data_IF_847908761076
#
_entry.id   IF_847908761076
#
_cell.length_a   1.000
_cell.length_b   1.000
_cell.length_c   1.000
_cell.angle_alpha   90.00
_cell.angle_beta   90.00
_cell.angle_gamma   90.00
#
_symmetry.space_group_name_H-M   'P 1'
#
loop_
_entity.id
_entity.type
_entity.pdbx_description
1 polymer ?
#
# COMPACT_ATOMS: atom_id res chain seq x y z
N UNK A 1 4.76 -7.65 1.07
CA UNK A 1 3.98 -7.46 1.59
C UNK A 1 2.94 -8.18 2.24
N UNK A 2 2.98 -9.81 2.08
CA UNK A 2 1.96 -10.39 3.02
C UNK A 2 2.63 -10.63 4.27
N UNK A 3 3.46 -10.78 4.09
CA UNK A 3 4.08 -10.67 5.84
C UNK A 3 4.26 -9.29 6.97
N UNK A 4 3.94 -8.72 6.07
CA UNK A 4 3.98 -7.00 6.83
C UNK A 4 2.28 -6.96 7.34
N UNK A 5 1.30 -7.65 6.40
CA UNK A 5 0.14 -7.59 6.58
C UNK A 5 -0.27 -8.74 7.53
N UNK A 6 0.50 -9.74 7.69
CA UNK A 6 0.34 -10.73 8.80
C UNK A 6 1.06 -10.21 10.11
N UNK A 7 1.63 -9.66 10.55
CA UNK A 7 2.48 -9.35 11.73
C UNK A 7 1.62 -7.64 12.16
N UNK A 8 1.26 -7.10 11.30
CA UNK A 8 0.22 -6.10 11.66
C UNK A 8 -0.89 -6.33 12.32
N UNK A 9 -1.57 -7.47 11.10
CA UNK A 9 -3.41 -7.80 12.21
C UNK A 9 -2.39 -8.43 13.54
N UNK A 10 -1.34 -9.56 13.19
CA UNK A 10 -1.21 -9.90 14.98
C UNK A 10 -0.98 -8.71 15.93
N UNK A 11 0.26 -8.30 15.78
CA UNK A 11 0.05 -6.94 16.65
C UNK A 11 -1.07 -6.08 17.12
N UNK A 12 -1.72 -5.58 16.19
CA UNK A 12 -3.21 -4.92 16.46
C UNK A 12 -3.85 -6.33 16.93
N UNK A 13 -4.00 -7.16 17.39
CA UNK A 13 -4.89 -7.98 17.67
C UNK A 13 -6.28 -8.28 17.09
N UNK A 14 -6.20 -8.08 15.71
CA UNK A 14 -7.04 -8.28 14.98
C UNK A 14 -7.91 -9.80 14.73
N UNK A 15 -6.58 -10.73 15.15
CA UNK A 15 -6.84 -12.03 15.20
C UNK A 15 -5.60 -12.85 16.20
N UNK A 16 -5.68 -14.07 16.49
CA UNK A 16 -4.92 -14.77 16.91
C UNK A 16 -4.29 -15.56 16.21
N UNK A 17 -2.55 -15.87 16.10
CA UNK A 17 -2.01 -16.46 14.92
C UNK A 17 -2.48 -17.95 14.56
N UNK A 18 -3.36 -18.38 15.20
CA UNK A 18 -3.76 -19.43 15.26
C UNK A 18 -5.02 -19.67 14.08
N UNK A 19 -5.68 -18.81 14.25
CA UNK A 19 -6.56 -18.04 12.87
C UNK A 19 -6.11 -17.38 11.70
N UNK A 20 -4.84 -17.49 11.50
CA UNK A 20 -4.05 -17.37 10.44
C UNK A 20 -3.50 -18.40 10.21
N UNK A 21 -3.56 -18.82 8.35
CA UNK A 21 -2.84 -19.82 7.52
C UNK A 21 -2.09 -19.33 6.40
N UNK A 22 -0.46 -19.97 6.77
CA UNK A 22 0.04 -18.95 5.01
C UNK A 22 0.45 -20.36 4.15
N UNK A 23 0.65 -20.01 3.19
CA UNK A 23 1.18 -20.60 2.16
C UNK A 23 2.36 -19.46 0.81
N UNK A 24 3.43 -19.52 0.87
CA UNK A 24 4.30 -19.34 -0.06
C UNK A 24 4.71 -20.58 -1.39
N UNK A 25 5.06 -20.44 -2.48
CA UNK A 25 5.84 -20.64 -3.57
C UNK A 25 7.19 -21.36 -2.72
N UNK A 26 7.95 -20.40 -2.39
CA UNK A 26 8.86 -20.73 -1.65
C UNK A 26 8.48 -21.27 -0.65
N UNK A 27 8.85 -21.83 0.11
CA UNK A 27 8.83 -22.76 1.60
C UNK A 27 9.46 -22.02 2.61
N UNK A 28 10.72 -21.90 2.90
CA UNK A 28 11.56 -20.97 3.46
C UNK A 28 10.84 -19.57 4.11
N UNK A 29 10.52 -18.26 3.52
CA UNK A 29 9.71 -17.49 4.10
C UNK A 29 8.53 -17.62 4.95
N UNK A 30 7.80 -19.06 4.33
CA UNK A 30 6.55 -19.44 5.09
C UNK A 30 6.99 -19.82 6.26
N UNK A 31 7.73 -20.91 6.63
CA UNK A 31 8.51 -21.48 7.18
C UNK A 31 9.02 -20.62 8.87
N UNK A 32 9.96 -19.86 7.93
CA UNK A 32 10.20 -18.51 8.94
C UNK A 32 9.24 -18.03 10.08
N UNK A 33 8.11 -17.37 8.98
CA UNK A 33 6.86 -16.49 9.48
C UNK A 33 5.81 -17.29 10.56
N UNK A 34 5.70 -18.70 9.94
CA UNK A 34 5.19 -19.60 10.97
C UNK A 34 5.87 -20.19 12.51
N UNK A 35 7.33 -20.50 12.23
CA UNK A 35 8.05 -19.69 13.62
C UNK A 35 8.24 -18.66 14.47
N UNK A 36 8.22 -17.64 13.65
CA UNK A 36 8.50 -16.47 14.28
C UNK A 36 7.36 -15.51 14.95
N UNK A 37 6.12 -16.34 14.49
CA UNK A 37 4.60 -15.56 14.63
C UNK A 37 3.56 -16.46 15.28
N UNK A 38 4.05 -18.18 15.42
CA UNK A 38 3.01 -18.87 15.93
C UNK A 38 1.81 -19.19 14.80
N UNK A 39 2.13 -18.82 13.89
CA UNK A 39 0.68 -18.66 12.62
C UNK A 39 1.09 -20.36 12.00
N UNK A 40 -0.25 -21.10 11.12
CA UNK A 40 -0.09 -22.48 10.69
C UNK A 40 0.69 -21.85 8.72
N UNK A 41 1.84 -22.93 9.06
CA UNK A 41 1.66 -23.26 7.33
C UNK A 41 1.13 -24.54 6.69
N UNK A 42 0.62 -24.17 5.60
CA UNK A 42 0.08 -25.47 4.73
C UNK A 42 0.89 -25.47 3.77
N UNK A 43 0.63 -26.57 3.15
CA UNK A 43 1.07 -27.35 1.87
C UNK A 43 0.70 -26.34 0.74
N UNK A 44 -0.56 -26.00 0.34
CA UNK A 44 -0.95 -25.43 -0.63
C UNK A 44 -1.49 -24.52 -0.81
N UNK A 45 -2.24 -23.86 -2.10
CA UNK A 45 -2.92 -22.46 -2.03
C UNK A 45 -4.65 -23.24 -1.88
N UNK A 46 -4.93 -24.64 -1.88
CA UNK A 46 -6.09 -25.17 -1.79
C UNK A 46 -6.25 -25.53 -0.13
N UNK A 47 -5.45 -25.71 0.83
CA UNK A 47 -5.37 -25.91 2.19
C UNK A 47 -5.68 -24.42 3.06
N UNK A 48 -4.88 -23.32 2.54
CA UNK A 48 -5.44 -22.25 2.78
C UNK A 48 -6.98 -21.45 2.66
N UNK A 49 -7.06 -21.85 1.47
CA UNK A 49 -8.23 -21.32 1.15
C UNK A 49 -9.60 -22.37 2.05
N UNK A 50 -9.38 -23.37 2.15
CA UNK A 50 -10.02 -24.32 3.07
C UNK A 50 -10.54 -24.11 4.64
N UNK A 51 -8.74 -23.26 5.11
CA UNK A 51 -8.91 -22.95 6.19
C UNK A 51 -9.30 -21.87 6.79
N UNK A 52 -9.66 -21.11 5.76
CA UNK A 52 -10.11 -19.63 5.85
C UNK A 52 -11.32 -18.81 5.21
N UNK A 53 -11.87 -17.98 5.96
CA UNK A 53 -13.31 -17.70 5.72
C UNK A 53 -12.82 -16.34 4.36
N UNK A 54 -11.40 -15.53 4.84
CA UNK A 54 -10.86 -14.90 3.93
C UNK A 54 -9.21 -14.71 3.67
N UNK A 55 -9.22 -14.75 2.10
CA UNK A 55 -8.16 -14.92 1.99
C UNK A 55 -7.60 -14.35 1.01
N UNK A 56 -6.03 -13.99 1.82
CA UNK A 56 -5.59 -12.73 0.69
C UNK A 56 -4.65 -12.91 -0.31
N UNK A 57 -4.14 -12.82 -1.02
CA UNK A 57 -3.94 -12.81 -2.13
C UNK A 57 -2.72 -11.91 -2.43
N UNK A 58 -1.39 -12.51 -1.95
CA UNK A 58 -0.48 -11.37 -1.91
C UNK A 58 1.21 -11.74 -2.73
N UNK A 59 0.59 -12.29 -4.37
CA UNK A 59 1.59 -13.18 -5.03
C UNK A 59 1.88 -11.87 -6.22
N UNK A 60 3.02 -12.37 -6.67
CA UNK A 60 3.58 -11.50 -7.73
C UNK A 60 1.86 -11.52 -9.24
N UNK A 61 1.80 -10.00 -9.95
CA UNK A 61 0.37 -10.78 -11.07
C UNK A 61 0.80 -11.76 -11.38
N UNK A 62 1.61 -12.02 -12.46
CA UNK A 62 2.40 -13.18 -13.47
C UNK A 62 1.88 -14.55 -12.40
N UNK A 63 1.77 -14.62 -11.15
CA UNK A 63 1.09 -16.13 -10.15
C UNK A 63 0.07 -15.64 -9.69
N UNK A 64 -1.15 -14.81 -9.69
CA UNK A 64 -2.27 -14.75 -9.51
C UNK A 64 -3.34 -15.54 -10.27
N UNK A 65 -3.61 -16.07 -11.16
CA UNK A 65 -4.27 -16.56 -12.02
C UNK A 65 -4.22 -18.01 -11.34
N UNK A 66 -3.10 -18.30 -11.25
CA UNK A 66 -2.30 -20.00 -11.37
C UNK A 66 -2.47 -19.97 -9.89
N UNK A 67 -2.61 -19.13 -9.13
CA UNK A 67 -2.86 -19.66 -7.52
C UNK A 67 -4.22 -19.82 -6.94
N UNK A 68 -4.80 -19.10 -7.96
CA UNK A 68 -6.48 -18.80 -7.46
C UNK A 68 -7.03 -20.50 -8.67
N UNK A 69 -6.32 -20.76 -9.50
CA UNK A 69 -6.68 -22.11 -9.59
C UNK A 69 -6.43 -23.34 -9.01
N UNK A 70 -5.36 -22.86 -8.56
CA UNK A 70 -4.46 -23.83 -7.42
C UNK A 70 -5.35 -24.39 -6.22
N UNK A 71 -6.22 -23.26 -5.60
CA UNK A 71 -7.31 -22.93 -4.74
C UNK A 71 -8.39 -23.55 -4.79
N UNK A 72 -8.79 -23.36 -6.30
CA UNK A 72 -10.13 -23.97 -7.19
C UNK A 72 -11.46 -23.70 -5.94
N UNK A 73 -12.14 -24.83 -6.24
CA UNK A 73 -13.24 -24.74 -5.49
C UNK A 73 -13.72 -24.28 -4.16
N UNK A 74 -12.18 -24.19 -3.98
CA UNK A 74 -11.98 -23.94 -2.10
C UNK A 74 -12.71 -22.71 -1.74
N UNK A 75 -12.16 -21.79 -2.72
CA UNK A 75 -12.79 -19.92 -2.92
C UNK A 75 -14.22 -20.02 -2.76
N UNK A 76 -15.20 -21.16 -2.76
CA UNK A 76 -16.61 -20.87 -3.05
C UNK A 76 -17.12 -20.25 -1.13
N UNK A 77 -17.96 -19.38 -1.73
CA UNK A 77 -18.33 -18.74 -0.80
C UNK A 77 -17.47 -17.78 0.38
N UNK A 78 -16.20 -18.20 0.14
CA UNK A 78 -15.10 -16.96 0.65
C UNK A 78 -15.01 -15.38 0.34
N UNK A 79 -14.08 -14.74 0.58
CA UNK A 79 -14.47 -13.46 0.26
C UNK A 79 -12.69 -13.84 0.07
N UNK A 80 -12.26 -13.00 -1.39
CA UNK A 80 -10.87 -12.88 -1.54
C UNK A 80 -10.35 -11.53 -1.25
N UNK A 81 -9.57 -11.47 -0.64
CA UNK A 81 -9.12 -10.02 -0.80
C UNK A 81 -7.27 -10.01 -1.86
N UNK A 82 -7.33 -9.06 -2.80
CA UNK A 82 -6.74 -9.33 -3.89
C UNK A 82 -5.57 -7.89 -3.30
N UNK A 83 -4.14 -7.71 -3.28
CA UNK A 83 -3.13 -7.32 -3.22
C UNK A 83 -2.67 -6.80 -4.52
N UNK A 84 -2.89 -7.63 -5.25
CA UNK A 84 -1.75 -7.83 -6.66
C UNK A 84 -2.54 -6.32 -7.50
N UNK A 85 -1.20 -5.58 -7.72
CA UNK A 85 -1.38 -4.63 -8.41
C UNK A 85 -1.76 -5.08 -10.21
N UNK A 86 -2.24 -4.44 -11.12
CA UNK A 86 -2.75 -4.43 -12.47
C UNK A 86 -3.52 -5.55 -12.90
N UNK A 87 -4.32 -5.76 -11.75
CA UNK A 87 -5.55 -7.27 -12.52
C UNK A 87 -6.78 -6.83 -11.50
N UNK A 88 -7.41 -6.86 -12.59
CA UNK A 88 -8.89 -6.42 -12.04
C UNK A 88 -10.24 -7.62 -11.77
N UNK A 89 -10.76 -6.55 -10.89
CA UNK A 89 -12.25 -7.59 -9.59
C UNK A 89 -12.85 -8.47 -11.17
N UNK A 90 -12.30 -8.02 -12.49
CA UNK A 90 -13.62 -9.33 -13.36
C UNK A 90 -12.52 -10.26 -13.45
N UNK A 91 -11.08 -10.02 -13.66
CA UNK A 91 -10.17 -11.00 -13.77
C UNK A 91 -10.18 -12.05 -12.62
N UNK A 92 -9.89 -11.37 -11.78
CA UNK A 92 -10.01 -11.80 -9.77
C UNK A 92 -11.10 -13.03 -9.78
N UNK A 93 -12.42 -12.09 -9.99
CA UNK A 93 -13.32 -13.18 -10.13
C UNK A 93 -13.66 -14.38 -11.18
N UNK A 94 -13.15 -14.09 -12.46
CA UNK A 94 -13.38 -15.18 -13.56
C UNK A 94 -12.50 -16.61 -12.92
N UNK A 95 -11.32 -15.86 -12.60
CA UNK A 95 -10.51 -17.29 -11.83
C UNK A 95 -10.70 -17.48 -10.76
N UNK A 96 -11.08 -17.06 -9.73
CA UNK A 96 -11.52 -17.33 -8.45
C UNK A 96 -13.00 -17.96 -8.41
N UNK A 97 -14.05 -18.32 -9.69
CA UNK A 97 -15.25 -18.54 -9.56
C UNK A 97 -16.35 -17.87 -8.99
N UNK A 98 -17.53 -17.64 -9.62
CA UNK A 98 -19.12 -16.94 -9.70
C UNK A 98 -19.30 -16.78 -7.79
N UNK A 99 -18.93 -17.66 -7.25
CA UNK A 99 -19.30 -17.39 -5.43
C UNK A 99 -18.32 -16.92 -5.05
N UNK A 100 -16.93 -16.68 -5.47
CA UNK A 100 -16.20 -16.18 -4.24
C UNK A 100 -16.71 -14.70 -4.20
N UNK A 101 -16.48 -14.18 -3.16
CA UNK A 101 -16.58 -12.91 -3.31
C UNK A 101 -15.28 -11.75 -3.39
N UNK A 102 -15.33 -10.91 -3.85
CA UNK A 102 -13.87 -10.39 -4.57
C UNK A 102 -13.70 -9.00 -3.82
N UNK A 103 -12.64 -8.39 -3.19
CA UNK A 103 -12.42 -7.54 -2.98
C UNK A 103 -10.52 -6.89 -3.09
N UNK A 104 -10.68 -5.82 -4.34
CA UNK A 104 -9.41 -5.31 -4.69
C UNK A 104 -8.54 -4.62 -4.07
N UNK A 105 -7.47 -4.57 -3.39
CA UNK A 105 -6.90 -3.47 -2.52
C UNK A 105 -5.48 -3.10 -2.92
N UNK A 106 -5.25 -1.62 -3.00
CA UNK A 106 -3.72 -0.91 -3.29
C UNK A 106 -3.59 -1.08 -2.16
N UNK A 107 -2.25 -1.32 -1.64
CA UNK A 107 -1.86 -0.95 -0.42
C UNK A 107 -0.25 -0.47 -0.79
N UNK A 108 0.16 0.51 -0.09
CA UNK A 108 1.78 0.55 0.09
C UNK A 108 2.87 -0.29 1.08
N UNK A 109 3.83 0.53 0.91
CA UNK A 109 5.16 -0.44 1.31
C UNK A 109 4.85 0.07 3.14
N UNK A 110 5.00 1.06 3.33
CA UNK A 110 4.84 1.62 4.25
C UNK A 110 3.30 0.96 5.53
N UNK A 111 2.57 -0.27 4.97
CA UNK A 111 2.59 -1.03 5.72
C UNK A 111 3.34 -1.73 6.82
N UNK A 112 4.69 -1.92 6.40
CA UNK A 112 5.91 -2.39 7.33
C UNK A 112 6.29 -1.55 8.55
N UNK A 113 5.58 -0.03 8.31
CA UNK A 113 5.65 0.28 9.87
C UNK A 113 4.55 0.67 10.29
N UNK A 114 3.48 0.16 9.78
CA UNK A 114 1.81 0.71 10.21
C UNK A 114 1.58 2.26 9.50
N UNK A 115 2.29 2.95 8.97
CA UNK A 115 1.75 3.76 8.06
C UNK A 115 0.80 4.14 6.27
N UNK A 116 0.91 2.70 6.50
CA UNK A 116 0.35 2.50 5.13
C UNK A 116 -0.78 2.98 4.59
N UNK A 117 -0.71 3.56 3.28
CA UNK A 117 -2.06 4.28 2.80
C UNK A 117 -2.75 3.50 2.21
N UNK A 118 -3.99 2.39 2.18
CA UNK A 118 -4.92 1.77 1.06
C UNK A 118 -6.15 2.30 1.05
N UNK A 119 -6.05 1.82 -0.83
CA UNK A 119 -7.50 1.71 -1.13
C UNK A 119 -8.13 0.50 -1.56
N UNK A 120 -9.34 0.24 -1.09
CA UNK A 120 -10.04 -0.75 -1.91
C UNK A 120 -11.10 -0.43 -2.46
N UNK A 121 -11.43 -1.68 -3.37
CA UNK A 121 -12.51 -1.18 -4.25
C UNK A 121 -13.12 -2.88 -4.41
N UNK A 122 -14.37 -2.67 -4.44
CA UNK A 122 -15.51 -4.10 -3.90
C UNK A 122 -16.07 -4.81 -4.88
N UNK A 123 -15.92 -6.37 -5.83
CA UNK A 123 -16.83 -6.89 -6.46
C UNK A 123 -18.20 -7.15 -6.36
N UNK A 124 -18.84 -7.60 -7.42
CA UNK A 124 -20.06 -8.68 -6.70
C UNK A 124 -20.74 -9.26 -5.56
N UNK A 125 -21.53 -9.08 -4.78
CA UNK A 125 -21.82 -10.30 -4.00
C UNK A 125 -20.96 -9.49 -2.21
N UNK A 126 -20.51 -8.25 -2.35
CA UNK A 126 -19.66 -7.72 -1.20
C UNK A 126 -20.85 -7.51 -0.53
N UNK A 127 -20.34 -7.97 0.95
CA UNK A 127 -21.19 -7.76 2.12
C UNK A 127 -20.93 -6.69 2.91
N UNK A 128 -21.65 -6.28 3.99
CA UNK A 128 -20.77 -4.81 4.67
C UNK A 128 -19.85 -5.65 5.76
N UNK A 129 -20.32 -6.87 5.88
CA UNK A 129 -19.47 -7.52 6.94
C UNK A 129 -18.43 -8.31 6.17
N UNK A 130 -18.08 -7.87 4.77
CA UNK A 130 -16.88 -8.28 3.99
C UNK A 130 -15.59 -6.81 4.57
N UNK A 131 -16.40 -5.52 3.79
CA UNK A 131 -16.39 -4.74 3.89
C UNK A 131 -15.81 -4.41 5.54
N UNK A 132 -16.37 -4.88 6.79
CA UNK A 132 -15.96 -4.35 7.88
C UNK A 132 -14.92 -5.46 8.43
N UNK A 133 -14.37 -6.57 7.68
CA UNK A 133 -13.20 -7.78 7.72
C UNK A 133 -12.18 -6.75 6.95
N UNK A 134 -12.45 -6.54 5.88
CA UNK A 134 -11.07 -5.58 5.00
C UNK A 134 -10.62 -4.49 5.58
N UNK A 135 -11.68 -3.68 6.15
CA UNK A 135 -11.05 -2.19 6.43
C UNK A 135 -10.64 -2.73 8.08
N UNK A 136 -11.19 -3.56 8.55
CA UNK A 136 -10.19 -3.99 9.67
C UNK A 136 -8.94 -4.73 9.86
N UNK A 137 -8.54 -4.90 8.70
CA UNK A 137 -6.90 -5.58 8.09
C UNK A 137 -6.24 -4.61 8.23
N UNK A 138 -7.00 -3.27 6.96
CA UNK A 138 -5.61 -2.75 6.31
C UNK A 138 -5.68 -1.42 7.65
N UNK A 139 -6.98 -0.84 8.23
CA UNK A 139 -6.60 -0.12 8.94
C UNK A 139 -5.42 -0.49 10.28
N UNK A 140 -5.27 -1.78 10.89
CA UNK A 140 -4.36 -2.46 11.58
C UNK A 140 -3.23 -1.60 10.69
N UNK A 141 -2.71 -1.79 9.73
CA UNK A 141 -1.20 -1.08 9.09
C UNK A 141 -1.33 0.24 8.39
N UNK A 142 -2.50 0.69 8.74
CA UNK A 142 -2.21 2.24 8.26
C UNK A 142 -3.78 3.02 8.02
N UNK A 143 -4.50 3.66 6.90
CA UNK A 143 -5.12 4.13 6.31
C UNK A 143 -6.33 3.11 5.17
N UNK A 144 -7.37 2.76 5.24
CA UNK A 144 -7.97 2.12 4.42
C UNK A 144 -9.14 3.07 4.00
N UNK A 145 -9.26 3.49 2.71
CA UNK A 145 -10.19 4.60 2.08
C UNK A 145 -11.04 3.14 0.76
N UNK A 146 -12.61 3.53 0.88
CA UNK A 146 -13.41 2.61 -0.04
C UNK A 146 -13.22 3.70 -1.30
N UNK A 147 -13.27 2.67 -2.95
CA UNK A 147 -13.40 3.39 -3.94
C UNK A 147 -13.71 2.89 -4.77
N UNK A 148 -13.64 3.55 -5.57
CA UNK A 148 -14.52 2.87 -7.19
C UNK A 148 -13.02 1.79 -7.66
N UNK A 149 -13.34 1.20 -8.34
CA UNK A 149 -11.95 0.15 -8.60
C UNK A 149 -11.42 1.27 -9.76
N UNK A 150 -12.17 2.21 -10.96
CA UNK A 150 -11.47 2.95 -11.99
C UNK A 150 -10.47 4.00 -10.94
N UNK A 151 -10.71 3.99 -10.38
CA UNK A 151 -9.59 4.65 -9.10
C UNK A 151 -8.52 4.29 -8.78
N UNK A 152 -8.44 2.58 -8.92
CA UNK A 152 -6.86 2.26 -8.37
C UNK A 152 -5.69 2.55 -8.92
N UNK A 153 -6.07 2.95 -10.05
CA UNK A 153 -4.75 3.09 -10.64
C UNK A 153 -3.79 4.58 -10.75
N UNK A 154 -4.99 5.61 -10.19
CA UNK A 154 -4.98 6.88 -9.75
C UNK A 154 -3.92 6.77 -8.43
N UNK A 155 -4.75 5.89 -7.45
CA UNK A 155 -4.33 5.61 -6.14
C UNK A 155 -2.83 4.53 -6.29
N UNK A 156 -2.82 3.64 -7.39
CA UNK A 156 -1.18 3.37 -7.66
C UNK A 156 -0.26 4.21 -8.01
N UNK A 157 -0.81 5.16 -8.90
CA UNK A 157 0.58 6.37 -9.17
C UNK A 157 1.05 7.02 -8.18
N UNK A 158 -0.53 7.48 -7.04
CA UNK A 158 -0.51 8.35 -6.05
C UNK A 158 0.63 8.00 -5.07
N UNK A 159 -0.38 7.21 -4.42
CA UNK A 159 0.39 6.37 -2.91
C UNK A 159 1.13 4.71 -3.12
N UNK A 160 0.52 4.08 -3.89
CA UNK A 160 1.33 2.69 -4.04
C UNK A 160 3.05 3.05 -4.73
N UNK A 161 3.41 4.62 -5.73
CA UNK A 161 4.23 4.48 -6.51
C UNK A 161 5.46 5.52 -5.41
N UNK A 162 4.03 6.53 -4.66
CA UNK A 162 4.43 7.84 -3.70
C UNK A 162 5.97 7.55 -2.89
N UNK A 163 6.33 6.40 -2.08
CA UNK A 163 7.13 6.20 -0.81
C UNK A 163 8.20 6.30 -1.94
N UNK A 164 8.41 6.01 -3.22
CA UNK A 164 10.09 6.28 -4.08
C UNK A 164 10.31 7.59 -4.25
N UNK A 165 9.29 8.31 -4.78
CA UNK A 165 9.00 10.15 -4.70
C UNK A 165 9.46 10.28 -3.22
N UNK A 166 8.78 10.20 -2.26
CA UNK A 166 9.29 10.81 -1.06
C UNK A 166 10.68 10.30 -0.58
N UNK A 167 11.11 9.04 -1.01
CA UNK A 167 12.49 8.58 -0.40
C UNK A 167 13.58 9.67 -1.27
N UNK A 168 13.15 9.55 -2.75
CA UNK A 168 13.94 10.73 -3.40
C UNK A 168 14.29 12.34 -2.37
N UNK A 169 13.13 12.99 -2.11
CA UNK A 169 13.08 13.69 -1.90
C UNK A 169 13.41 14.14 -0.46
N UNK A 170 14.01 12.93 0.52
CA UNK A 170 14.47 12.76 1.84
C UNK A 170 16.14 12.89 1.45
N UNK A 171 16.14 11.92 -0.03
CA UNK A 171 17.60 11.91 -0.21
C UNK A 171 18.33 13.36 -0.16
N UNK A 172 17.20 14.17 -1.39
CA UNK A 172 17.54 15.49 -2.13
C UNK A 172 18.14 16.59 -0.56
N UNK A 173 16.77 16.38 0.42
CA UNK A 173 16.58 17.62 1.34
C UNK A 173 18.26 17.31 2.29
N UNK A 174 18.52 15.59 1.97
CA UNK A 174 19.99 15.08 3.50
C UNK A 174 21.01 15.85 2.09
N UNK A 175 21.38 15.50 1.44
CA UNK A 175 22.31 16.02 -0.02
C UNK A 175 22.92 17.37 0.15
N UNK A 176 21.40 18.16 0.27
CA UNK A 176 21.73 19.78 0.42
C UNK A 176 22.16 20.38 1.75
N UNK A 177 21.90 19.50 2.93
CA UNK A 177 22.18 19.59 4.04
C UNK A 177 23.82 19.50 3.83
N UNK A 178 24.51 18.31 3.05
CA UNK A 178 25.91 18.62 3.54
C UNK A 178 26.38 19.24 2.07
N UNK A 179 25.66 19.59 1.32
CA UNK A 179 26.26 20.51 0.64
C UNK A 179 26.66 21.92 1.37
N UNK A 180 25.58 22.19 2.53
CA UNK A 180 25.64 23.23 2.93
C UNK A 180 26.50 22.99 4.73
N UNK A 181 27.19 21.77 4.60
CA UNK A 181 27.98 21.67 5.87
C UNK A 181 28.07 21.01 6.83
N UNK A 182 27.06 20.33 7.11
CA UNK A 182 26.15 19.23 7.86
C UNK A 182 26.62 18.10 7.72
N UNK A 183 27.37 17.33 8.98
CA UNK A 183 27.32 15.63 8.76
C UNK A 183 26.33 15.10 8.09
N UNK A 184 27.05 14.09 7.35
CA UNK A 184 25.45 12.99 6.70
C UNK A 184 24.64 12.66 7.21
N UNK A 185 24.97 12.29 8.20
CA UNK A 185 23.77 11.46 9.16
C UNK A 185 22.92 12.49 10.45
N UNK A 186 23.56 13.37 10.63
CA UNK A 186 23.04 14.76 10.89
C UNK A 186 21.96 15.17 10.17
N UNK A 187 22.13 15.56 8.50
CA UNK A 187 21.65 15.91 7.48
C UNK A 187 20.28 14.88 7.33
N UNK A 188 20.98 13.30 6.96
CA UNK A 188 19.47 12.48 6.69
C UNK A 188 18.52 12.43 7.98
N UNK A 189 19.17 12.74 9.29
CA UNK A 189 17.74 12.48 10.42
C UNK A 189 16.62 13.58 10.27
N UNK A 190 17.62 14.70 10.33
CA UNK A 190 16.83 15.81 9.83
C UNK A 190 16.00 16.26 8.87
N UNK A 191 16.05 15.64 7.84
CA UNK A 191 15.58 15.56 6.70
C UNK A 191 14.35 14.45 6.53
N UNK A 192 14.33 13.46 7.39
CA UNK A 192 13.70 12.17 7.63
C UNK A 192 12.49 12.64 8.36
N UNK A 193 13.61 13.64 9.74
CA UNK A 193 11.90 14.09 10.88
C UNK A 193 11.43 15.50 9.91
N UNK A 194 12.02 16.27 9.34
CA UNK A 194 10.78 17.15 8.96
C UNK A 194 10.06 16.65 7.29
N UNK A 195 10.30 15.82 6.70
CA UNK A 195 8.93 14.96 5.84
C UNK A 195 7.94 14.28 7.26
N UNK A 196 8.20 13.85 7.69
CA UNK A 196 7.30 12.97 8.98
C UNK A 196 6.14 14.06 9.44
N UNK A 197 7.35 15.00 9.72
CA UNK A 197 6.87 16.09 11.28
C UNK A 197 5.69 16.59 9.71
N UNK A 198 5.79 16.94 9.03
CA UNK A 198 5.30 18.00 7.74
C UNK A 198 3.97 17.48 7.27
N UNK A 199 4.02 16.03 7.22
CA UNK A 199 3.26 14.91 6.83
C UNK A 199 1.86 15.11 7.75
N UNK A 200 2.59 14.89 9.00
CA UNK A 200 1.97 14.87 10.42
C UNK A 200 0.79 15.82 10.66
N UNK A 201 1.20 17.19 10.33
CA UNK A 201 0.82 18.49 10.11
C UNK A 201 -0.46 18.07 9.76
N UNK A 202 -0.25 18.05 8.39
CA UNK A 202 -1.49 17.97 7.34
C UNK A 202 -2.60 16.78 8.07
N UNK A 203 -2.11 15.79 8.36
CA UNK A 203 -3.07 14.82 8.79
C UNK A 203 -3.48 15.00 10.45
N UNK A 204 -3.29 15.77 11.11
CA UNK A 204 -3.71 16.15 12.10
C UNK A 204 -4.54 17.22 12.51
N UNK A 205 -4.03 18.59 11.76
CA UNK A 205 -4.81 19.90 11.97
C UNK A 205 -5.75 19.72 10.26
N UNK A 206 -5.94 18.92 9.32
CA UNK A 206 -6.70 18.77 8.22
C UNK A 206 -6.42 20.48 7.63
N UNK A 207 -5.61 21.08 8.00
CA UNK A 207 -5.40 22.23 7.17
C UNK A 207 -4.92 22.28 5.97
N UNK A 208 -5.33 22.81 4.98
CA UNK A 208 -4.90 22.95 3.26
C UNK A 208 -3.16 23.26 3.48
N UNK A 209 -2.44 22.55 2.76
CA UNK A 209 -0.71 22.55 2.91
C UNK A 209 -0.61 23.76 2.25
N UNK A 210 -0.98 24.72 1.77
CA UNK A 210 -0.52 26.12 0.97
C UNK A 210 -0.64 26.67 2.34
N UNK A 211 -1.80 26.45 3.56
CA UNK A 211 -1.96 27.19 4.41
C UNK A 211 -0.82 27.44 5.39
N UNK A 212 -0.64 25.91 6.06
CA UNK A 212 0.81 25.08 6.38
C UNK A 212 2.17 25.55 6.29
N UNK A 213 2.63 25.91 4.87
CA UNK A 213 3.41 26.29 3.98
C UNK A 213 3.67 28.21 4.09
N UNK A 214 2.68 28.80 4.37
CA UNK A 214 2.37 30.29 4.57
C UNK A 214 2.76 30.62 6.34
N UNK A 215 2.52 29.22 7.11
CA UNK A 215 3.33 29.68 8.55
C UNK A 215 4.05 29.49 8.98
N UNK A 216 5.04 29.26 7.85
CA UNK A 216 6.26 29.00 7.66
C UNK A 216 7.07 29.61 7.11
N UNK A 217 6.98 30.87 6.40
CA UNK A 217 6.97 31.39 5.02
C UNK A 217 7.15 33.63 5.69
N UNK A 218 7.92 33.61 6.52
CA UNK A 218 8.02 34.94 6.60
C UNK A 218 8.50 35.57 5.44
N UNK A 219 8.40 37.39 5.10
CA UNK A 219 8.90 37.95 4.58
C UNK A 219 10.75 37.76 4.24
N UNK A 220 10.75 38.19 2.95
CA UNK A 220 12.13 37.96 2.80
C UNK A 220 13.12 37.26 3.70
N UNK A 221 12.57 35.95 4.20
CA UNK A 221 12.98 34.58 5.12
C UNK A 221 13.50 33.68 4.36
N UNK A 222 14.35 32.53 4.82
CA UNK A 222 15.05 31.62 3.74
C UNK A 222 13.95 30.51 3.03
N UNK A 223 12.99 30.68 3.69
CA UNK A 223 11.82 29.19 3.30
C UNK A 223 11.29 30.11 1.77
N UNK A 224 11.11 31.30 2.03
CA UNK A 224 10.72 32.31 0.91
C UNK A 224 11.94 32.06 -0.39
N UNK A 225 13.36 31.95 0.15
CA UNK A 225 14.06 31.36 -1.15
C UNK A 225 14.08 30.38 -1.39
N UNK A 226 14.29 29.55 -0.35
CA UNK A 226 14.18 28.05 -0.72
C UNK A 226 12.83 27.80 -2.07
N UNK A 227 12.12 28.01 -1.45
CA UNK A 227 10.55 27.70 -2.19
C UNK A 227 11.09 28.53 -3.68
N UNK A 228 11.23 29.53 -3.90
CA UNK A 228 11.85 30.31 -5.17
C UNK A 228 12.58 29.64 -5.92
N UNK A 229 13.72 28.83 -5.60
CA UNK A 229 14.21 28.02 -6.38
C UNK A 229 13.75 26.26 -6.57
N UNK A 230 12.76 25.94 -5.79
CA UNK A 230 12.15 24.98 -6.26
C UNK A 230 11.23 25.24 -7.19
N UNK A 231 10.02 26.38 -6.81
CA UNK A 231 9.11 26.64 -8.06
C UNK A 231 9.64 27.17 -9.25
N UNK A 232 11.18 27.63 -9.15
CA UNK A 232 11.79 27.86 -10.73
C UNK A 232 12.01 27.00 -11.37
N UNK A 233 12.71 25.63 -10.47
CA UNK A 233 12.59 24.08 -10.92
C UNK A 233 11.80 23.26 -11.25
N UNK A 234 10.39 23.56 -11.24
CA UNK A 234 9.59 23.28 -11.71
C UNK A 234 9.00 22.12 -10.78
N UNK A 235 9.02 21.84 -9.40
CA UNK A 235 9.34 20.94 -8.39
C UNK A 235 7.02 20.36 -8.91
N UNK A 236 6.72 21.54 -9.22
CA UNK A 236 5.11 20.97 -9.11
C UNK A 236 4.57 20.09 -10.10
N UNK A 237 5.24 20.09 -11.11
CA UNK A 237 4.48 20.04 -12.49
C UNK A 237 5.59 18.53 -12.13
N UNK A 238 6.62 18.47 -11.81
CA UNK A 238 7.47 17.25 -12.27
C UNK A 238 6.60 15.83 -10.84
N UNK A 239 6.21 16.41 -9.99
CA UNK A 239 5.46 15.61 -8.92
C UNK A 239 4.28 15.09 -9.62
N UNK A 240 3.27 16.21 -10.44
CA UNK A 240 2.12 15.86 -10.66
C UNK A 240 2.53 14.65 -12.37
N UNK A 241 3.82 15.16 -13.00
CA UNK A 241 4.02 14.22 -14.30
C UNK A 241 3.93 12.55 -13.62
N UNK A 242 4.92 12.61 -12.65
CA UNK A 242 5.46 11.22 -12.00
C UNK A 242 4.13 10.63 -11.49
N UNK A 243 3.39 11.01 -10.67
CA UNK A 243 2.03 10.29 -10.46
C UNK A 243 1.28 10.08 -11.70
N UNK A 244 1.08 11.16 -12.64
CA UNK A 244 -0.06 10.37 -14.14
C UNK A 244 1.00 9.62 -15.10
N UNK A 245 2.46 9.69 -14.99
CA UNK A 245 3.06 8.48 -15.86
C UNK A 245 3.03 6.79 -15.14
N UNK A 246 2.95 7.49 -13.65
CA UNK A 246 2.81 5.77 -13.01
C UNK A 246 1.45 5.34 -12.93
N UNK A 247 0.54 6.04 -13.09
CA UNK A 247 -0.93 5.67 -13.04
C UNK A 247 -0.99 5.56 -14.86
N UNK A 248 -1.01 6.15 -15.38
CA UNK A 248 -0.79 5.59 -17.17
C UNK A 248 -0.27 4.33 -16.82
N UNK A 249 0.69 3.68 -16.51
CA UNK A 249 2.00 2.41 -16.40
C UNK A 249 0.78 1.41 -15.99
N UNK A 250 0.23 1.99 -14.83
CA UNK A 250 -0.76 0.62 -14.15
C UNK A 250 -1.90 0.19 -14.85
N UNK A 251 -2.27 0.97 -15.74
CA UNK A 251 -3.78 1.13 -16.58
C UNK A 251 -3.10 0.08 -17.72
N UNK A 252 -1.74 0.24 -18.39
CA UNK A 252 -0.66 -1.12 -19.27
C UNK A 252 -0.89 -1.92 -19.30
N UNK A 253 -0.06 -2.38 -17.53
CA UNK A 253 -0.12 -3.54 -16.90
C UNK A 253 -1.72 -4.11 -16.55
N UNK A 254 -2.57 -3.83 -16.65
CA UNK A 254 -3.86 -4.15 -16.11
C UNK A 254 -4.73 -4.25 -17.38
N UNK A 255 -4.08 -4.28 -18.36
CA UNK A 255 -4.50 -4.34 -19.80
C UNK A 255 -5.64 -3.79 -20.05
N UNK A 256 -6.19 -2.53 -19.55
CA UNK A 256 -7.01 -1.65 -19.44
C UNK A 256 -5.99 -0.59 -20.80
N UNK A 257 -6.55 -1.16 -22.36
CA UNK A 257 -6.61 0.16 -23.48
C UNK A 257 -7.82 0.55 -23.23
N UNK A 258 -7.77 2.20 -23.12
CA UNK A 258 -8.63 3.16 -23.17
C UNK A 258 -9.58 2.96 -25.14
#
# INVERSE_FOLDING_TARGET
MGSALIQGVLEAKVCQPEQVTVHDRLAEPAEMLGTESGIRVAAGNKEVAQAADVVVLCVKPDDAVRALSEAGSALEGKLLVSIVAGITIATLQEAAGKKCRVVRVMPNTAVLVQKGASAYATGQGVTDKDIAAVEKIFTSVGLALHVKESLLDAVTGLSGSGPAYVYLFIEALSDGGVQNGLPRELATKLAVQTVAGAAEMVAQTMMHPAVLREMVTSPGGTTVAGLAELEKAGLRSAVMDAVRAATERSRELGGSED
#
